data_IF_467433279385
#
_entry.id   IF_467433279385
#
_cell.length_a   1.000
_cell.length_b   1.000
_cell.length_c   1.000
_cell.angle_alpha   90.00
_cell.angle_beta   90.00
_cell.angle_gamma   90.00
#
_symmetry.space_group_name_H-M   'P 1'
#
loop_
_entity.id
_entity.type
_entity.pdbx_description
1 polymer ?
#
# COMPACT_ATOMS: atom_id res chain seq x y z
N UNK A 1 20.43 -5.62 17.06
CA UNK A 1 19.77 -4.44 17.46
C UNK A 1 19.85 -2.81 17.32
N UNK A 2 19.94 -1.90 17.09
CA UNK A 2 20.06 -1.23 16.57
C UNK A 2 19.25 -0.18 17.35
N UNK A 3 20.31 0.59 18.84
CA UNK A 3 19.55 1.13 19.82
C UNK A 3 19.24 3.06 18.94
N UNK A 4 18.39 3.15 19.51
CA UNK A 4 17.46 4.72 18.95
C UNK A 4 16.91 5.53 19.99
N UNK A 5 17.60 6.67 20.61
CA UNK A 5 16.79 7.28 21.04
C UNK A 5 15.76 8.28 20.53
N UNK A 6 14.51 8.02 20.71
CA UNK A 6 13.06 9.20 20.05
C UNK A 6 12.76 9.55 20.50
N UNK A 7 12.06 10.97 20.39
CA UNK A 7 10.99 12.03 21.32
C UNK A 7 9.47 11.54 20.61
N UNK A 8 8.52 11.58 21.50
CA UNK A 8 7.18 11.22 21.17
C UNK A 8 6.14 12.90 21.72
N UNK A 9 5.36 13.17 20.82
CA UNK A 9 4.45 13.71 20.72
C UNK A 9 3.78 13.41 22.64
N UNK A 10 3.30 14.35 23.22
CA UNK A 10 2.80 14.23 24.22
C UNK A 10 1.47 13.76 24.35
N UNK A 11 0.29 14.24 23.51
CA UNK A 11 -1.31 14.33 23.34
C UNK A 11 -1.12 13.04 22.56
N UNK A 12 0.18 12.32 21.66
CA UNK A 12 0.13 11.04 21.17
C UNK A 12 0.32 9.79 22.39
N UNK A 13 0.63 10.43 23.04
CA UNK A 13 1.53 9.14 24.19
C UNK A 13 -0.09 8.96 24.70
N UNK A 14 -0.06 10.20 25.59
CA UNK A 14 -2.18 10.32 26.56
C UNK A 14 -3.12 9.41 25.47
N UNK A 15 -2.58 9.61 24.07
CA UNK A 15 -4.28 9.11 23.43
C UNK A 15 -3.51 7.84 22.93
N UNK A 16 -2.65 6.82 22.95
CA UNK A 16 -1.64 5.67 23.28
C UNK A 16 -2.45 4.66 24.61
N UNK A 17 -2.59 5.69 25.64
CA UNK A 17 -2.69 5.11 27.57
C UNK A 17 -4.05 4.99 27.29
N UNK A 18 -5.02 6.36 26.63
CA UNK A 18 -6.70 5.81 26.62
C UNK A 18 -6.76 4.94 26.18
N UNK A 19 -6.59 4.41 24.90
CA UNK A 19 -6.91 3.44 23.88
C UNK A 19 -6.46 1.93 24.29
N UNK A 20 -5.55 1.63 25.68
CA UNK A 20 -4.73 0.57 26.01
C UNK A 20 -4.09 0.53 24.79
N UNK A 21 -3.43 1.33 24.51
CA UNK A 21 -2.52 0.22 23.16
C UNK A 21 -1.27 -0.33 23.78
N UNK A 22 -0.74 0.24 24.53
CA UNK A 22 0.65 0.37 25.18
C UNK A 22 0.68 -0.98 25.97
N UNK A 23 -0.09 -1.43 26.56
CA UNK A 23 -0.35 -3.06 26.87
C UNK A 23 -0.83 -3.97 25.63
N UNK A 24 -1.07 -3.81 24.68
CA UNK A 24 -1.30 -4.88 23.74
C UNK A 24 -0.13 -5.40 23.48
N UNK A 25 1.38 -4.58 23.86
CA UNK A 25 2.77 -5.09 23.06
C UNK A 25 3.64 -5.69 24.70
N UNK A 26 4.73 -6.22 24.47
CA UNK A 26 5.51 -6.26 25.76
C UNK A 26 6.34 -5.28 26.11
N UNK A 27 7.05 -4.04 25.37
CA UNK A 27 7.33 -3.06 25.36
C UNK A 27 7.12 -2.37 24.05
N UNK A 28 7.15 -0.57 24.72
CA UNK A 28 7.15 0.31 23.50
C UNK A 28 8.27 0.14 23.13
N UNK A 29 9.01 -0.48 22.72
CA UNK A 29 9.72 -0.78 21.48
C UNK A 29 9.59 -1.89 20.47
N UNK A 30 8.54 -2.62 21.31
CA UNK A 30 7.98 -3.63 20.05
C UNK A 30 6.57 -2.69 19.25
N UNK A 31 6.05 -1.76 20.19
CA UNK A 31 5.07 -0.97 19.34
C UNK A 31 5.22 0.04 18.35
N UNK A 32 6.79 0.26 18.66
CA UNK A 32 7.30 1.22 18.03
C UNK A 32 7.69 0.78 16.57
N UNK A 33 8.31 -0.67 17.13
CA UNK A 33 9.10 -1.26 15.77
C UNK A 33 7.58 -1.57 14.59
N UNK A 34 6.52 -2.64 15.55
CA UNK A 34 5.59 -3.12 14.75
C UNK A 34 4.65 -1.63 13.64
N UNK A 35 4.51 -0.62 15.02
CA UNK A 35 4.19 1.02 14.06
C UNK A 35 4.97 1.08 12.72
N UNK A 36 6.34 1.00 12.53
CA UNK A 36 7.05 1.15 11.65
C UNK A 36 6.89 0.40 10.67
N UNK A 37 6.77 -0.94 10.85
CA UNK A 37 6.78 -1.95 9.47
C UNK A 37 5.62 -1.65 8.92
N UNK A 38 4.38 -1.70 9.76
CA UNK A 38 3.16 -1.05 9.05
C UNK A 38 3.35 0.04 8.30
N UNK A 39 3.94 0.98 8.97
CA UNK A 39 4.10 2.30 7.72
C UNK A 39 4.92 2.33 6.80
N UNK A 40 6.04 1.15 7.20
CA UNK A 40 6.62 0.76 5.60
C UNK A 40 6.05 0.16 4.48
N UNK A 41 5.46 -1.11 4.75
CA UNK A 41 4.37 -1.63 4.17
C UNK A 41 2.88 -0.50 3.59
N UNK A 42 2.66 0.17 4.21
CA UNK A 42 1.83 0.96 3.78
C UNK A 42 2.19 1.48 2.80
N UNK A 43 3.52 2.09 2.85
CA UNK A 43 3.83 3.10 2.19
C UNK A 43 4.09 1.78 0.69
N UNK A 44 4.94 1.32 0.74
CA UNK A 44 5.25 0.07 -0.31
C UNK A 44 3.74 0.15 -1.17
N UNK A 45 3.01 -0.86 -0.35
CA UNK A 45 1.65 -1.10 -1.27
C UNK A 45 1.30 0.07 -1.94
N UNK A 46 1.30 1.91 -1.27
CA UNK A 46 0.70 2.67 -1.93
C UNK A 46 2.10 2.96 -3.17
N UNK A 47 3.11 2.82 -3.31
CA UNK A 47 3.72 2.89 -4.37
C UNK A 47 3.04 1.97 -5.34
N UNK A 48 3.30 0.22 -4.99
CA UNK A 48 2.65 -0.50 -6.47
C UNK A 48 1.91 0.00 -6.54
N UNK A 49 0.85 0.58 -6.01
CA UNK A 49 0.02 1.62 -6.87
C UNK A 49 -0.25 1.92 -7.82
N UNK A 50 0.53 3.23 -7.59
CA UNK A 50 1.24 4.23 -8.69
C UNK A 50 1.30 3.88 -9.81
N UNK A 51 2.65 2.41 -9.50
CA UNK A 51 3.49 2.09 -10.25
C UNK A 51 2.16 1.39 -11.44
N UNK A 52 1.07 0.71 -10.74
CA UNK A 52 0.00 -0.25 -11.62
C UNK A 52 -0.58 0.41 -12.54
N UNK A 53 -1.10 2.20 -12.09
CA UNK A 53 -1.64 2.88 -12.62
C UNK A 53 -0.86 3.76 -13.72
N UNK A 54 0.44 3.96 -13.86
CA UNK A 54 1.54 3.93 -14.59
C UNK A 54 1.56 3.46 -15.93
N UNK A 55 1.89 2.13 -15.19
CA UNK A 55 2.18 0.79 -16.71
C UNK A 55 0.67 0.73 -17.00
N UNK A 56 -0.75 0.98 -16.48
CA UNK A 56 -1.90 1.31 -16.91
C UNK A 56 -2.54 1.89 -18.35
N UNK A 57 -1.72 2.85 -17.89
CA UNK A 57 -1.29 4.35 -18.77
C UNK A 57 -0.30 3.91 -20.26
N UNK A 58 0.56 3.45 -20.06
CA UNK A 58 1.62 2.83 -20.90
C UNK A 58 1.03 2.55 -22.30
N UNK A 59 1.28 3.31 -23.32
CA UNK A 59 1.55 3.63 -24.54
C UNK A 59 1.04 1.82 -25.58
N UNK A 60 1.81 1.11 -25.00
CA UNK A 60 2.07 -0.21 -25.76
C UNK A 60 0.88 -1.22 -24.83
N UNK A 61 0.19 -0.69 -23.50
CA UNK A 61 -0.75 -1.77 -22.50
C UNK A 61 -1.82 -0.86 -23.37
N UNK A 62 -2.44 -0.13 -23.41
CA UNK A 62 -3.10 0.90 -24.24
C UNK A 62 -3.14 0.29 -26.12
N UNK A 63 -2.47 0.16 -26.53
CA UNK A 63 -2.70 -0.57 -27.74
C UNK A 63 -2.61 -2.17 -28.00
N UNK A 64 -2.48 -2.82 -26.97
CA UNK A 64 -2.69 -4.37 -26.47
C UNK A 64 -3.79 -4.26 -26.65
N UNK A 65 -4.21 -3.41 -25.21
CA UNK A 65 -5.85 -3.49 -25.30
C UNK A 65 -6.68 -3.36 -26.35
N UNK A 66 -6.28 -2.39 -27.02
CA UNK A 66 -7.19 -2.35 -28.38
C UNK A 66 -7.37 -3.08 -29.27
N UNK A 67 -5.92 -4.08 -29.26
CA UNK A 67 -6.20 -5.09 -30.40
C UNK A 67 -6.76 -6.14 -30.17
N UNK A 68 -6.94 -6.07 -28.51
CA UNK A 68 -7.72 -7.45 -28.11
C UNK A 68 -9.18 -6.89 -28.24
N UNK A 69 -9.24 -5.74 -27.62
CA UNK A 69 -10.89 -5.26 -28.31
C UNK A 69 -11.57 -5.58 -29.73
N UNK A 70 -10.72 -5.22 -30.78
CA UNK A 70 -10.81 -5.49 -32.19
C UNK A 70 -10.89 -6.90 -32.65
N UNK A 71 -10.06 -7.76 -32.24
CA UNK A 71 -10.04 -9.00 -32.38
C UNK A 71 -11.36 -9.83 -31.45
N UNK A 72 -12.29 -9.13 -30.66
CA UNK A 72 -13.05 -10.37 -30.09
C UNK A 72 -14.28 -9.05 -30.59
N UNK A 73 -14.23 -8.36 -31.24
CA UNK A 73 -14.98 -7.45 -31.65
C UNK A 73 -15.59 -8.45 -33.38
N UNK A 74 -14.51 -8.78 -34.18
CA UNK A 74 -14.69 -9.71 -34.81
C UNK A 74 -15.74 -11.10 -34.90
N UNK A 75 -14.94 -11.63 -33.77
CA UNK A 75 -15.67 -13.37 -32.99
C UNK A 75 -17.40 -12.94 -32.99
N UNK A 76 -17.34 -11.59 -32.35
CA UNK A 76 -18.56 -11.95 -32.22
C UNK A 76 -19.43 -11.34 -33.70
N UNK A 77 -19.05 -10.93 -34.47
CA UNK A 77 -19.84 -10.74 -36.11
C UNK A 77 -19.60 -11.87 -36.74
N UNK A 78 -18.97 -12.96 -36.58
CA UNK A 78 -18.99 -14.09 -37.11
C UNK A 78 -19.88 -15.11 -36.76
N UNK A 79 -21.57 -14.48 -36.58
CA UNK A 79 -22.45 -15.17 -36.72
C UNK A 79 -23.58 -13.99 -37.38
N UNK A 80 -23.92 -14.66 -38.95
CA UNK A 80 -24.72 -13.99 -39.74
C UNK A 80 -24.29 -14.93 -40.93
#
# INVERSE_FOLDING_TARGET
MVRKTITIQNDLLSSLELNQIISQYKSFSELVSSALQLMIEKHQKEQYRKALIQASMDKLYIQDMQEIEEDFKFVDSERF
#
